data_IF_900494870005
#
_entry.id   IF_900494870005
#
_cell.length_a   1.000
_cell.length_b   1.000
_cell.length_c   1.000
_cell.angle_alpha   90.00
_cell.angle_beta   90.00
_cell.angle_gamma   90.00
#
_symmetry.space_group_name_H-M   'P 1'
#
loop_
_entity.id
_entity.type
_entity.pdbx_description
1 polymer ?
#
# COMPACT_ATOMS: atom_id res chain seq x y z
N UNK A 1 -17.72 10.22 43.38
CA UNK A 1 -16.11 10.46 43.20
C UNK A 1 -15.84 9.95 41.53
N UNK A 2 -15.38 10.62 41.32
CA UNK A 2 -14.70 10.69 39.48
C UNK A 2 -13.75 9.63 39.42
N UNK A 3 -13.78 8.76 39.69
CA UNK A 3 -13.08 7.51 40.03
C UNK A 3 -11.73 7.61 38.35
N UNK A 4 -12.73 8.33 37.00
CA UNK A 4 -11.64 8.36 35.77
C UNK A 4 -10.86 9.20 36.52
N UNK A 5 -10.55 10.36 36.75
CA UNK A 5 -10.41 11.57 36.67
C UNK A 5 -8.88 11.42 37.36
N UNK A 6 -8.83 10.04 38.48
CA UNK A 6 -7.88 9.50 39.74
C UNK A 6 -6.76 8.78 38.62
N UNK A 7 -6.96 8.63 37.14
CA UNK A 7 -6.34 7.62 36.61
C UNK A 7 -4.59 7.94 35.92
N UNK A 8 -3.61 7.73 35.63
CA UNK A 8 -2.23 8.45 35.44
C UNK A 8 -2.50 8.97 33.77
N UNK A 9 -2.23 10.25 33.25
CA UNK A 9 -2.86 10.60 31.90
C UNK A 9 -2.44 9.48 30.93
N UNK A 10 -0.91 8.90 31.28
CA UNK A 10 -0.84 8.03 29.69
C UNK A 10 -2.09 6.90 29.98
N UNK A 11 -2.75 6.45 30.86
CA UNK A 11 -3.96 5.94 30.71
C UNK A 11 -5.00 6.77 30.27
N UNK A 12 -5.12 7.39 30.80
CA UNK A 12 -6.27 8.98 30.23
C UNK A 12 -6.13 8.75 28.88
N UNK A 13 -5.31 9.28 27.74
CA UNK A 13 -4.49 9.44 26.82
C UNK A 13 -4.82 8.12 25.70
N UNK A 14 -4.18 7.07 26.40
CA UNK A 14 -4.78 5.58 25.83
C UNK A 14 -6.15 5.31 25.89
N UNK A 15 -7.11 5.66 26.71
CA UNK A 15 -8.52 5.72 26.38
C UNK A 15 -8.86 6.28 25.45
N UNK A 16 -8.55 7.90 25.78
CA UNK A 16 -9.29 8.72 24.90
C UNK A 16 -8.47 8.32 23.08
N UNK A 17 -7.35 7.81 22.43
CA UNK A 17 -6.89 7.30 21.73
C UNK A 17 -7.43 6.01 20.75
N UNK A 18 -8.28 5.58 21.89
CA UNK A 18 -9.56 4.85 21.65
C UNK A 18 -10.73 5.06 21.53
N UNK A 19 -11.35 6.33 21.34
CA UNK A 19 -12.57 6.95 20.45
C UNK A 19 -12.52 6.75 19.40
N UNK A 20 -13.82 6.67 19.00
CA UNK A 20 -13.71 6.82 17.17
C UNK A 20 -13.84 8.14 16.91
N UNK A 21 -13.92 9.14 17.33
CA UNK A 21 -13.85 10.10 16.74
C UNK A 21 -13.14 11.33 17.58
N UNK A 22 -12.46 12.44 16.75
CA UNK A 22 -11.77 13.84 17.45
C UNK A 22 -13.18 14.79 18.31
N UNK A 23 -14.42 14.46 17.83
CA UNK A 23 -15.48 15.25 18.59
C UNK A 23 -15.44 14.31 19.96
N UNK A 24 -15.37 13.25 19.98
CA UNK A 24 -15.87 12.48 21.24
C UNK A 24 -14.57 12.88 22.09
N UNK A 25 -13.16 12.91 21.94
CA UNK A 25 -12.36 13.27 22.55
C UNK A 25 -12.32 14.72 22.90
N UNK A 26 -12.70 15.64 22.04
CA UNK A 26 -12.45 16.96 22.24
C UNK A 26 -13.75 17.26 23.33
N UNK A 27 -15.18 16.76 23.07
CA UNK A 27 -16.18 16.34 24.14
C UNK A 27 -15.48 16.15 25.64
N UNK A 28 -14.23 15.57 26.08
CA UNK A 28 -13.76 15.13 27.11
C UNK A 28 -13.71 16.37 27.90
N UNK A 29 -13.30 17.77 27.11
CA UNK A 29 -12.80 18.87 27.86
C UNK A 29 -13.25 19.42 28.72
N UNK A 30 -15.03 19.00 29.05
CA UNK A 30 -16.06 19.75 29.83
C UNK A 30 -15.96 18.65 31.26
N UNK A 31 -15.31 17.38 30.84
CA UNK A 31 -15.39 16.52 32.35
C UNK A 31 -14.34 17.34 33.51
N UNK A 32 -13.71 18.16 33.72
CA UNK A 32 -12.87 18.21 34.48
C UNK A 32 -11.96 19.29 33.80
N UNK A 33 -11.43 21.11 34.79
CA UNK A 33 -9.68 21.09 34.63
C UNK A 33 -8.86 20.39 34.07
N UNK A 34 -8.82 19.35 34.13
CA UNK A 34 -7.82 18.61 34.02
C UNK A 34 -7.96 17.81 32.56
N UNK A 35 -9.04 17.86 32.03
CA UNK A 35 -9.48 17.36 30.63
C UNK A 35 -9.52 18.44 29.79
N UNK A 36 -9.70 19.55 30.49
CA UNK A 36 -9.57 20.46 29.46
C UNK A 36 -8.22 20.87 28.18
N UNK A 37 -7.17 20.35 28.84
CA UNK A 37 -6.13 20.24 27.83
C UNK A 37 -5.26 18.55 27.30
N UNK A 38 -6.11 17.62 28.19
CA UNK A 38 -5.35 16.53 27.64
C UNK A 38 -6.13 16.06 26.35
N UNK A 39 -6.83 16.41 26.02
CA UNK A 39 -7.57 16.08 24.28
C UNK A 39 -6.20 16.86 23.56
N UNK A 40 -5.57 17.58 24.00
CA UNK A 40 -4.46 18.30 23.55
C UNK A 40 -3.41 17.53 23.62
N UNK A 41 -2.98 16.28 24.37
CA UNK A 41 -1.90 15.25 24.00
C UNK A 41 -2.51 13.74 23.43
N UNK A 42 -3.36 13.98 22.78
CA UNK A 42 -3.58 12.89 22.07
C UNK A 42 -2.89 12.52 21.01
N UNK A 43 -2.07 11.34 20.84
CA UNK A 43 -0.99 11.49 19.50
C UNK A 43 -2.00 10.90 18.54
N UNK A 44 -3.38 10.84 18.45
CA UNK A 44 -4.20 10.13 17.49
C UNK A 44 -5.61 10.79 17.61
N UNK A 45 -5.57 11.59 16.65
CA UNK A 45 -7.33 12.14 15.92
C UNK A 45 -7.76 11.66 14.91
N UNK A 46 -9.20 11.10 15.17
CA UNK A 46 -9.86 10.62 13.66
C UNK A 46 -11.00 11.61 13.59
N UNK A 47 -11.17 12.52 12.50
CA UNK A 47 -11.77 13.68 11.75
C UNK A 47 -12.83 13.04 10.99
N UNK A 48 -14.04 13.06 10.92
CA UNK A 48 -15.12 12.68 10.09
C UNK A 48 -16.09 13.87 9.48
N UNK A 49 -16.84 13.61 8.84
CA UNK A 49 -17.81 14.80 7.57
C UNK A 49 -18.10 15.79 8.37
N UNK A 50 -18.87 14.93 9.47
CA UNK A 50 -19.41 16.05 10.39
C UNK A 50 -18.72 16.73 11.56
N UNK A 51 -16.99 17.01 11.26
CA UNK A 51 -16.36 17.65 12.34
C UNK A 51 -15.00 17.84 11.66
N UNK A 52 -14.97 19.03 10.94
CA UNK A 52 -13.95 19.52 9.88
C UNK A 52 -12.59 20.47 9.97
N UNK A 53 -12.99 20.80 11.58
CA UNK A 53 -11.76 21.83 11.95
C UNK A 53 -11.08 21.43 12.67
N UNK A 54 -9.93 20.69 12.74
CA UNK A 54 -8.60 20.45 13.39
C UNK A 54 -7.62 21.62 13.71
N UNK A 55 -8.09 22.93 13.24
CA UNK A 55 -7.22 24.32 13.91
C UNK A 55 -6.30 24.63 14.93
N UNK A 56 -7.51 24.04 15.89
CA UNK A 56 -6.88 24.09 17.31
C UNK A 56 -6.14 22.85 18.29
N UNK A 57 -6.12 21.54 16.97
CA UNK A 57 -5.10 20.42 17.89
C UNK A 57 -3.83 20.91 17.83
N UNK A 58 -3.13 20.64 18.98
CA UNK A 58 -1.41 21.10 18.57
C UNK A 58 -0.79 19.83 18.72
N UNK A 59 0.15 19.47 17.99
CA UNK A 59 0.92 18.08 17.89
C UNK A 59 0.59 16.95 17.68
N UNK A 60 0.38 16.25 16.77
CA UNK A 60 -0.34 15.21 16.69
C UNK A 60 0.48 14.03 16.25
N UNK A 61 0.64 12.88 16.45
CA UNK A 61 1.40 12.08 16.04
C UNK A 61 0.68 11.47 14.51
N UNK A 62 -0.69 11.11 14.51
CA UNK A 62 -0.82 10.56 13.36
C UNK A 62 -2.61 10.84 13.28
N UNK A 63 -2.71 11.44 11.99
CA UNK A 63 -3.83 12.59 11.89
C UNK A 63 -4.92 11.66 11.11
N UNK A 64 -5.70 11.33 11.15
CA UNK A 64 -7.11 10.26 10.20
C UNK A 64 -7.76 11.10 10.03
N UNK A 65 -8.19 11.15 8.60
CA UNK A 65 -8.99 11.86 7.59
C UNK A 65 -10.47 11.04 7.53
N UNK A 66 -11.76 10.25 7.99
CA UNK A 66 -12.69 9.75 7.27
C UNK A 66 -13.91 10.40 6.35
N UNK A 67 -13.85 10.47 5.29
CA UNK A 67 -14.73 11.23 4.65
C UNK A 67 -15.70 10.20 3.60
N UNK A 68 -16.81 10.83 3.72
CA UNK A 68 -17.78 10.33 3.41
C UNK A 68 -18.57 11.29 2.55
N UNK A 69 -20.41 11.11 2.11
CA UNK A 69 -20.90 11.97 1.15
C UNK A 69 -20.90 13.39 0.99
N UNK A 70 -20.57 14.03 2.26
CA UNK A 70 -21.17 15.48 2.66
C UNK A 70 -19.67 16.59 2.17
N UNK A 71 -18.48 15.89 1.99
CA UNK A 71 -17.37 16.64 1.98
C UNK A 71 -16.93 17.26 0.77
N UNK A 72 -16.96 18.98 1.03
CA UNK A 72 -16.66 19.50 0.09
C UNK A 72 -14.87 19.38 -0.30
N UNK A 73 -14.41 20.34 -1.59
CA UNK A 73 -13.36 20.28 -1.54
C UNK A 73 -12.51 21.24 -0.83
N UNK A 74 -13.40 22.30 -0.16
CA UNK A 74 -12.36 23.08 0.64
C UNK A 74 -12.38 22.59 1.76
N UNK A 75 -12.77 21.60 2.32
CA UNK A 75 -12.70 20.96 3.51
C UNK A 75 -11.28 20.47 3.62
N UNK A 76 -11.06 19.93 2.68
CA UNK A 76 -8.93 19.43 2.78
C UNK A 76 -8.17 20.25 2.90
N UNK A 77 -8.62 21.37 2.68
CA UNK A 77 -7.40 22.39 2.14
C UNK A 77 -7.29 22.94 3.29
N UNK A 78 -7.89 22.83 4.82
CA UNK A 78 -8.20 23.48 6.20
C UNK A 78 -7.20 22.15 6.55
N UNK A 79 -7.42 20.88 6.17
CA UNK A 79 -6.98 19.72 6.89
C UNK A 79 -5.25 19.35 6.85
N UNK A 80 -5.07 19.36 5.23
CA UNK A 80 -3.70 20.00 4.90
C UNK A 80 -2.99 20.59 5.69
N UNK A 81 -3.89 22.02 5.57
CA UNK A 81 -2.92 23.05 6.50
C UNK A 81 -2.57 22.53 7.98
N UNK A 82 -3.43 21.88 8.46
CA UNK A 82 -3.62 21.57 9.96
C UNK A 82 -2.67 20.07 10.32
N UNK A 83 -2.32 19.28 8.93
CA UNK A 83 -1.54 18.27 8.92
C UNK A 83 0.24 18.86 8.64
N UNK A 84 -0.18 19.95 8.06
CA UNK A 84 1.63 20.57 7.92
C UNK A 84 1.62 21.79 9.22
N UNK A 85 1.20 22.38 9.82
CA UNK A 85 0.95 22.68 11.32
C UNK A 85 1.02 21.92 12.17
N UNK A 86 0.82 21.18 12.29
CA UNK A 86 1.03 20.09 13.55
C UNK A 86 2.65 19.17 13.36
N UNK A 87 2.97 19.39 11.72
CA UNK A 87 4.42 18.31 11.38
C UNK A 87 3.66 16.78 11.75
N UNK A 88 3.03 16.08 11.29
CA UNK A 88 2.35 14.99 11.33
C UNK A 88 3.39 13.98 11.25
N UNK A 89 3.55 12.62 11.70
CA UNK A 89 4.09 11.63 11.22
C UNK A 89 3.34 10.70 10.27
N UNK A 90 2.19 10.38 10.64
CA UNK A 90 1.10 9.87 9.52
C UNK A 90 -0.04 10.11 9.25
N UNK A 91 -0.14 10.19 8.41
CA UNK A 91 -1.56 11.60 7.59
C UNK A 91 -2.19 10.09 7.05
N UNK A 92 -3.44 9.39 7.35
CA UNK A 92 -4.36 8.68 6.68
C UNK A 92 -5.63 9.46 6.30
N UNK A 93 -6.07 9.37 4.79
CA UNK A 93 -6.82 10.18 3.98
C UNK A 93 -7.38 8.85 3.88
N UNK A 94 -9.14 8.28 4.14
CA UNK A 94 -9.90 7.18 3.35
C UNK A 94 -11.39 8.33 2.74
N UNK A 95 -11.48 8.20 1.54
CA UNK A 95 -12.63 8.65 1.55
C UNK A 95 -13.88 7.61 0.70
N UNK A 96 -14.98 7.61 0.94
CA UNK A 96 -15.79 6.43 1.15
C UNK A 96 -17.03 6.76 0.29
N UNK A 97 -17.11 8.44 -0.36
CA UNK A 97 -18.47 8.77 -1.68
C UNK A 97 -18.02 10.06 -1.31
N UNK A 98 -17.82 10.38 -3.10
CA UNK A 98 -18.78 11.60 -3.32
C UNK A 98 -18.99 11.72 -4.68
N UNK A 99 -19.87 12.05 -5.21
CA UNK A 99 -20.17 12.34 -6.34
C UNK A 99 -19.36 13.52 -7.44
N UNK A 100 -19.02 14.02 -6.77
CA UNK A 100 -17.41 14.63 -7.26
C UNK A 100 -15.96 14.57 -6.92
N UNK A 101 -15.21 14.57 -7.54
CA UNK A 101 -13.60 14.26 -7.43
C UNK A 101 -13.25 14.70 -6.26
N UNK A 102 -12.93 14.47 -5.26
CA UNK A 102 -12.18 15.55 -4.67
C UNK A 102 -10.97 14.89 -4.29
N UNK A 103 -10.39 16.43 -5.27
CA UNK A 103 -8.84 16.18 -5.56
C UNK A 103 -7.97 16.84 -4.57
N UNK A 104 -6.50 15.84 -4.05
CA UNK A 104 -5.34 16.07 -3.48
C UNK A 104 -5.23 17.44 -3.44
N UNK A 105 -5.40 18.73 -2.70
CA UNK A 105 -4.65 20.05 -3.14
C UNK A 105 -2.96 19.82 -3.04
N UNK A 106 -2.31 20.84 -3.70
CA UNK A 106 -1.06 20.95 -3.73
C UNK A 106 -0.15 20.99 -2.53
N UNK A 107 -0.91 21.70 -1.40
CA UNK A 107 -0.13 21.62 -0.04
C UNK A 107 0.53 20.46 0.30
N UNK A 108 -0.57 19.11 0.32
CA UNK A 108 0.02 18.13 1.25
C UNK A 108 1.52 17.70 0.78
N UNK A 109 1.76 18.31 -0.80
CA UNK A 109 3.46 17.96 -1.37
C UNK A 109 4.08 19.25 -1.42
N UNK A 110 3.74 20.52 -0.90
CA UNK A 110 4.32 22.01 -1.35
C UNK A 110 5.23 22.46 -0.14
N UNK A 111 4.95 22.00 0.69
CA UNK A 111 5.96 22.31 1.87
C UNK A 111 6.61 21.48 2.47
N UNK A 112 7.59 21.63 3.12
CA UNK A 112 9.15 20.66 3.64
C UNK A 112 8.39 19.78 4.94
N UNK A 113 6.77 18.86 4.65
CA UNK A 113 6.71 18.02 5.61
C UNK A 113 7.31 16.98 5.89
N UNK A 114 7.23 16.83 7.14
CA UNK A 114 8.01 15.51 7.66
C UNK A 114 7.29 14.31 7.88
N UNK A 115 6.45 14.11 7.17
CA UNK A 115 5.79 13.04 7.07
C UNK A 115 6.45 11.50 6.74
N UNK A 116 5.90 10.84 7.35
CA UNK A 116 6.87 9.20 7.28
C UNK A 116 5.52 8.37 6.82
N UNK A 117 4.19 8.70 7.15
CA UNK A 117 3.28 7.51 6.48
C UNK A 117 2.56 7.96 5.87
N UNK A 118 2.00 7.69 4.53
CA UNK A 118 0.46 8.76 3.83
C UNK A 118 -0.14 7.20 3.40
N UNK A 119 -1.61 7.33 3.74
CA UNK A 119 -2.36 6.55 3.58
C UNK A 119 -3.54 7.14 2.36
N UNK A 120 -3.90 6.25 1.47
CA UNK A 120 -4.80 6.84 0.23
C UNK A 120 -5.98 6.00 -0.12
N UNK A 121 -6.92 6.39 0.45
CA UNK A 121 -8.21 5.10 0.27
C UNK A 121 -9.37 6.09 -0.22
N UNK A 122 -9.36 5.49 -1.42
CA UNK A 122 -10.30 5.42 -2.90
C UNK A 122 -9.96 7.24 -2.81
N UNK A 123 -9.44 7.33 -3.03
CA UNK A 123 -9.06 8.70 -3.89
C UNK A 123 -9.04 9.25 -5.38
N UNK A 124 -9.30 10.46 -5.91
CA UNK A 124 -9.18 10.78 -6.95
C UNK A 124 -7.99 11.54 -7.09
N UNK A 125 -6.98 11.29 -8.02
CA UNK A 125 -5.46 12.38 -7.84
C UNK A 125 -6.16 13.28 -8.63
N UNK A 126 -5.04 14.32 -8.37
CA UNK A 126 -4.83 15.96 -9.43
C UNK A 126 -4.24 15.43 -11.19
N UNK A 127 -3.92 14.12 -11.25
CA UNK A 127 -3.05 13.95 -12.37
C UNK A 127 -2.28 12.72 -11.98
N UNK A 128 -1.36 12.43 -13.36
CA UNK A 128 -0.03 11.68 -12.94
C UNK A 128 1.50 12.41 -12.19
N UNK A 129 1.66 13.13 -12.24
CA UNK A 129 2.23 14.38 -11.69
C UNK A 129 2.36 14.26 -10.14
N UNK A 130 1.08 13.65 -9.59
CA UNK A 130 1.09 13.97 -8.17
C UNK A 130 1.84 13.09 -7.37
N UNK A 131 1.73 11.81 -8.12
CA UNK A 131 3.33 11.01 -7.17
C UNK A 131 4.31 11.61 -7.72
N UNK A 132 5.25 12.16 -8.08
CA UNK A 132 6.53 12.84 -8.62
C UNK A 132 6.34 13.73 -7.38
N UNK A 133 5.33 15.03 -7.04
CA UNK A 133 5.20 16.35 -6.68
C UNK A 133 5.52 15.60 -5.11
N UNK A 134 4.47 14.60 -4.88
CA UNK A 134 4.85 14.12 -3.38
C UNK A 134 6.62 13.75 -2.67
N UNK A 135 6.79 12.54 -3.83
CA UNK A 135 8.42 12.25 -3.44
C UNK A 135 8.91 13.38 -3.52
N UNK A 136 9.16 14.32 -4.65
CA UNK A 136 9.58 14.99 -4.26
C UNK A 136 10.01 16.53 -3.36
N UNK A 137 8.72 16.20 -2.52
CA UNK A 137 8.53 17.24 -1.57
C UNK A 137 8.38 16.81 -0.06
N UNK A 138 8.11 15.14 -0.46
CA UNK A 138 8.26 14.61 0.89
C UNK A 138 9.71 13.60 0.98
N UNK A 139 10.45 14.13 0.76
CA UNK A 139 12.14 13.08 0.93
C UNK A 139 12.03 12.26 2.23
N UNK A 140 11.33 12.64 3.05
CA UNK A 140 11.35 11.74 4.41
C UNK A 140 10.63 10.42 4.15
N UNK A 141 9.58 10.29 3.06
CA UNK A 141 8.24 9.35 3.11
C UNK A 141 9.17 7.74 3.24
N UNK A 142 9.01 7.25 4.76
CA UNK A 142 8.99 5.80 4.43
C UNK A 142 8.06 4.78 4.13
N UNK A 143 6.53 5.16 4.55
CA UNK A 143 5.59 4.37 4.16
C UNK A 143 4.51 4.95 3.32
N UNK A 144 3.80 4.31 2.27
CA UNK A 144 2.77 4.12 1.24
C UNK A 144 1.85 3.37 1.35
N UNK A 145 0.40 3.93 1.34
CA UNK A 145 -0.62 2.96 1.57
C UNK A 145 -1.85 2.92 0.45
N UNK A 146 -1.43 3.04 -0.11
CA UNK A 146 -2.50 3.18 -1.94
C UNK A 146 -3.90 2.17 -1.74
N UNK A 147 -4.82 2.62 -1.70
CA UNK A 147 -6.00 1.60 -1.54
C UNK A 147 -7.09 2.11 -3.07
N UNK A 148 -7.47 1.72 -4.13
CA UNK A 148 -8.19 2.27 -5.13
C UNK A 148 -9.44 1.66 -5.05
N UNK A 149 -10.50 2.61 -5.87
CA UNK A 149 -11.69 1.59 -5.88
C UNK A 149 -12.53 2.62 -7.28
N UNK A 150 -13.40 1.81 -7.76
CA UNK A 150 -14.13 1.66 -9.24
C UNK A 150 -14.32 3.42 -9.89
N UNK A 151 -14.44 4.21 -8.62
CA UNK A 151 -14.48 5.94 -9.24
C UNK A 151 -12.57 6.28 -9.26
N UNK A 152 -11.14 5.92 -9.01
CA UNK A 152 -10.34 6.09 -9.33
C UNK A 152 -10.19 7.07 -10.67
N UNK A 153 -9.85 7.86 -10.87
CA UNK A 153 -9.35 8.80 -11.82
C UNK A 153 -7.81 8.56 -12.95
N UNK A 154 -6.88 7.71 -12.07
CA UNK A 154 -5.86 7.07 -12.60
C UNK A 154 -6.16 6.03 -12.89
N UNK A 155 -5.31 5.72 -14.30
CA UNK A 155 -5.35 4.50 -14.98
C UNK A 155 -4.12 3.53 -14.43
N UNK A 156 -3.05 4.24 -14.48
CA UNK A 156 -1.70 3.45 -13.94
C UNK A 156 -1.15 4.16 -13.31
N UNK A 157 -0.72 3.96 -12.07
CA UNK A 157 -0.34 5.12 -10.46
C UNK A 157 0.96 4.21 -10.77
N UNK A 158 2.04 5.51 -10.81
CA UNK A 158 3.73 5.77 -11.08
C UNK A 158 4.03 5.83 -9.60
N UNK A 159 5.06 5.14 -9.02
CA UNK A 159 5.82 5.40 -8.16
C UNK A 159 7.43 5.63 -8.41
N UNK A 160 7.64 6.79 -8.29
CA UNK A 160 9.16 7.08 -9.38
C UNK A 160 9.74 7.97 -7.89
N UNK A 161 10.98 7.79 -7.72
CA UNK A 161 11.99 9.03 -7.05
C UNK A 161 11.24 8.58 -5.75
N UNK A 162 11.03 7.43 -5.12
CA UNK A 162 10.51 7.10 -3.60
C UNK A 162 11.65 6.42 -3.10
N UNK A 163 13.12 7.59 -3.17
CA UNK A 163 14.24 7.01 -2.64
C UNK A 163 14.43 6.55 -1.09
N UNK A 164 13.56 6.92 -0.29
CA UNK A 164 13.42 6.36 1.47
C UNK A 164 12.22 5.68 1.45
N UNK A 165 11.59 5.18 0.10
CA UNK A 165 10.14 4.44 1.01
C UNK A 165 10.52 2.80 0.82
N UNK A 166 10.29 2.79 2.25
CA UNK A 166 10.38 1.31 2.79
C UNK A 166 9.55 0.32 2.74
N UNK A 167 8.19 0.83 2.61
CA UNK A 167 6.99 0.15 2.81
C UNK A 167 5.77 0.71 1.67
N UNK A 168 5.29 -0.12 0.84
CA UNK A 168 4.66 0.30 0.39
C UNK A 168 3.20 -1.05 0.12
N UNK A 169 2.34 -0.11 0.45
CA UNK A 169 0.60 -1.00 0.15
C UNK A 169 -0.33 -0.87 -1.23
N UNK A 170 -0.33 -1.73 -2.13
CA UNK A 170 -0.95 -1.11 -3.66
C UNK A 170 -2.27 -2.18 -3.49
N UNK A 171 -3.15 -1.49 -2.95
CA UNK A 171 -4.54 -2.69 -3.25
C UNK A 171 -5.44 -1.93 -4.16
N UNK A 172 -6.90 -3.12 -4.70
CA UNK A 172 -7.12 -2.28 -6.11
C UNK A 172 -8.95 -3.92 -5.90
N UNK A 173 -9.36 -3.01 -5.61
CA UNK A 173 -10.98 -3.70 -4.68
C UNK A 173 -11.77 -4.66 -5.98
N UNK A 174 -11.66 -3.97 -6.95
CA UNK A 174 -12.71 -4.12 -8.12
C UNK A 174 -12.55 -4.63 -9.43
N UNK A 175 -12.70 -6.07 -10.09
CA UNK A 175 -13.04 -6.42 -11.42
C UNK A 175 -14.07 -5.60 -12.32
N UNK A 176 -13.63 -3.96 -12.80
CA UNK A 176 -14.23 -3.94 -14.03
C UNK A 176 -13.69 -4.71 -15.09
N UNK A 177 -14.73 -5.74 -15.87
CA UNK A 177 -14.23 -6.18 -16.82
C UNK A 177 -14.23 -5.33 -18.37
N UNK A 178 -13.73 -4.26 -18.15
CA UNK A 178 -13.84 -3.25 -19.08
C UNK A 178 -12.93 -2.03 -19.18
N UNK A 179 -11.43 -2.33 -17.58
CA UNK A 179 -10.20 -1.19 -18.05
C UNK A 179 -9.31 -2.14 -18.16
N UNK A 180 -8.96 -2.28 -19.89
CA UNK A 180 -7.75 -2.88 -20.11
C UNK A 180 -6.26 -2.50 -19.48
N UNK A 181 -6.04 -1.10 -19.32
CA UNK A 181 -5.08 0.14 -18.87
C UNK A 181 -5.04 0.09 -17.55
N UNK A 182 -5.42 -0.86 -16.38
CA UNK A 182 -5.42 -0.26 -14.89
C UNK A 182 -4.20 -0.60 -14.47
N UNK A 183 -3.19 0.04 -13.96
CA UNK A 183 -1.76 -0.86 -13.30
C UNK A 183 -1.49 -0.27 -12.20
N UNK A 184 -0.14 -0.27 -11.78
CA UNK A 184 0.81 0.46 -11.24
C UNK A 184 2.40 0.32 -11.76
N UNK A 185 2.84 1.17 -11.44
CA UNK A 185 4.38 1.31 -12.05
C UNK A 185 5.09 1.63 -10.89
N UNK A 186 5.99 0.60 -10.42
CA UNK A 186 6.89 0.78 -8.84
C UNK A 186 8.53 1.07 -9.06
N UNK A 187 8.69 2.23 -9.02
CA UNK A 187 10.28 2.70 -8.54
C UNK A 187 10.77 2.59 -7.60
N UNK A 188 11.32 2.23 -6.75
CA UNK A 188 12.08 2.46 -5.38
C UNK A 188 12.60 1.86 -4.40
N UNK A 189 14.14 2.01 -4.87
CA UNK A 189 14.95 0.98 -4.74
C UNK A 189 15.31 0.47 -3.12
N UNK A 190 14.93 1.01 -2.00
CA UNK A 190 15.12 1.08 -0.85
C UNK A 190 13.88 0.90 -0.44
N UNK A 191 12.66 -0.26 -1.50
CA UNK A 191 12.03 -0.94 -0.76
C UNK A 191 11.84 -2.50 -0.11
N UNK A 192 11.55 -2.73 1.09
CA UNK A 192 11.98 -3.58 2.13
C UNK A 192 10.54 -4.39 1.93
N UNK A 193 9.30 -3.80 1.96
CA UNK A 193 7.98 -4.60 1.75
C UNK A 193 7.19 -3.96 0.85
N UNK A 194 6.70 -5.10 0.63
CA UNK A 194 5.68 -4.38 -0.84
C UNK A 194 4.33 -5.88 -0.61
N UNK A 195 3.41 -4.59 -0.64
CA UNK A 195 1.72 -5.80 -0.41
C UNK A 195 1.08 -5.09 -1.79
N UNK A 196 0.74 -6.27 -2.23
CA UNK A 196 0.46 -6.11 -3.33
C UNK A 196 -1.42 -6.99 -3.76
N UNK A 197 -2.56 -6.19 -3.80
CA UNK A 197 -3.74 -7.18 -3.99
C UNK A 197 -4.22 -6.25 -4.82
N UNK A 198 -4.18 -6.90 -6.34
CA UNK A 198 -4.88 -6.78 -7.63
C UNK A 198 -6.48 -7.49 -7.94
N UNK A 199 -7.19 -6.76 -7.44
CA UNK A 199 -8.98 -7.90 -8.75
C UNK A 199 -8.84 -6.98 -9.77
N UNK A 200 -8.20 -5.78 -9.96
CA UNK A 200 -8.43 -5.40 -11.48
C UNK A 200 -7.59 -6.21 -12.75
N UNK A 201 -8.29 -6.19 -13.85
CA UNK A 201 -7.57 -7.35 -14.53
C UNK A 201 -6.30 -6.39 -15.93
N UNK A 202 -5.63 -5.45 -14.54
CA UNK A 202 -4.49 -4.65 -15.29
C UNK A 202 -3.12 -5.53 -14.69
N UNK A 203 -2.42 -4.43 -15.54
CA UNK A 203 -0.87 -4.99 -15.68
C UNK A 203 0.01 -3.99 -14.23
N UNK A 204 1.37 -4.52 -13.91
CA UNK A 204 2.10 -4.26 -13.09
C UNK A 204 3.62 -4.07 -13.69
N UNK A 205 4.20 -2.94 -13.52
CA UNK A 205 4.95 -2.58 -13.98
C UNK A 205 6.44 -1.98 -14.00
N UNK A 206 7.64 -2.27 -14.16
CA UNK A 206 8.54 -1.83 -13.60
C UNK A 206 9.56 -1.44 -14.62
N UNK A 207 10.53 -0.14 -14.66
CA UNK A 207 11.15 1.12 -14.96
C UNK A 207 12.78 0.93 -14.53
N UNK A 208 13.56 0.76 -15.38
CA UNK A 208 15.15 0.72 -14.91
C UNK A 208 15.34 1.69 -15.84
N UNK A 209 15.87 2.95 -15.54
CA UNK A 209 16.63 4.18 -16.39
C UNK A 209 16.55 4.41 -17.98
N UNK A 210 15.46 4.52 -18.55
CA UNK A 210 15.39 5.09 -20.07
C UNK A 210 15.48 6.56 -20.32
N UNK A 211 16.90 6.22 -20.43
CA UNK A 211 17.61 7.57 -21.77
C UNK A 211 17.62 6.71 -23.17
N UNK A 212 16.38 7.31 -23.47
CA UNK A 212 16.72 7.44 -25.56
C UNK A 212 16.11 5.99 -26.16
N UNK A 213 14.95 5.20 -25.62
CA UNK A 213 14.43 4.49 -26.96
C UNK A 213 14.49 5.51 -28.35
N UNK A 214 15.84 4.81 -29.03
CA UNK A 214 15.71 4.33 -30.57
C UNK A 214 15.90 3.02 -30.86
N UNK A 215 15.31 2.30 -31.72
CA UNK A 215 15.02 0.59 -32.13
C UNK A 215 16.55 0.44 -31.73
N UNK A 216 16.45 -0.82 -30.62
CA UNK A 216 17.15 -1.82 -30.47
C UNK A 216 16.46 -3.01 -30.05
N UNK A 217 16.97 -4.22 -31.05
CA UNK A 217 16.44 -5.54 -30.74
C UNK A 217 17.25 -5.99 -29.55
N UNK A 218 16.66 -6.51 -28.80
CA UNK A 218 17.11 -7.77 -27.52
C UNK A 218 18.37 -7.01 -26.04
N UNK A 219 17.96 -6.17 -25.74
CA UNK A 219 18.27 -6.17 -24.26
C UNK A 219 17.31 -5.09 -23.39
N UNK A 220 16.27 -5.88 -22.66
CA UNK A 220 16.59 -5.09 -21.50
C UNK A 220 17.27 -4.73 -20.28
N UNK A 221 18.12 -3.75 -19.82
CA UNK A 221 18.70 -3.62 -19.04
C UNK A 221 18.73 -4.85 -17.88
N UNK A 222 19.38 -5.08 -17.44
CA UNK A 222 18.76 -6.05 -16.55
C UNK A 222 19.29 -4.94 -15.09
N UNK A 223 18.57 -4.39 -14.85
CA UNK A 223 18.52 -3.61 -13.66
C UNK A 223 17.81 -3.57 -12.12
N UNK A 224 17.90 -4.29 -10.78
CA UNK A 224 17.68 -4.58 -9.98
C UNK A 224 16.46 -3.11 -9.21
N UNK A 225 15.79 -3.54 -9.42
CA UNK A 225 14.50 -2.69 -8.47
C UNK A 225 14.44 -2.91 -7.64
N UNK A 226 14.36 -3.97 -6.26
CA UNK A 226 14.22 -4.27 -5.37
C UNK A 226 15.25 -4.92 -5.10
N UNK A 227 16.29 -4.10 -4.29
CA UNK A 227 17.62 -4.81 -3.92
C UNK A 227 17.33 -5.28 -2.27
N UNK A 228 16.29 -4.40 -1.40
CA UNK A 228 16.80 -4.67 -0.27
C UNK A 228 14.73 -5.45 0.01
N UNK A 229 14.00 -5.93 -1.13
CA UNK A 229 12.49 -6.32 -0.74
C UNK A 229 12.50 -7.66 0.55
N UNK A 230 12.16 -7.75 1.73
CA UNK A 230 12.29 -8.70 2.13
C UNK A 230 11.19 -9.26 2.89
N UNK A 231 9.72 -8.30 2.28
CA UNK A 231 8.50 -9.03 2.57
C UNK A 231 7.79 -8.75 1.29
N UNK A 232 7.21 -9.80 0.90
CA UNK A 232 6.01 -9.73 -0.19
C UNK A 232 5.01 -10.30 -0.19
N UNK A 233 3.76 -9.44 -0.35
CA UNK A 233 2.49 -10.21 -0.23
C UNK A 233 1.78 -10.10 -2.23
N UNK A 234 1.30 -10.89 -2.26
CA UNK A 234 0.74 -11.06 -3.82
C UNK A 234 -0.67 -11.43 -3.45
N UNK A 235 -1.70 -10.92 -4.26
CA UNK A 235 -2.84 -11.63 -4.70
C UNK A 235 -3.50 -11.03 -6.10
N UNK A 236 -3.44 -11.52 -6.86
CA UNK A 236 -3.44 -11.40 -8.57
C UNK A 236 -4.59 -12.17 -8.98
N UNK A 237 -5.56 -11.78 -9.84
CA UNK A 237 -6.24 -12.51 -10.45
C UNK A 237 -5.58 -12.94 -12.57
N UNK A 238 -4.41 -12.32 -12.20
CA UNK A 238 -3.79 -12.50 -13.74
C UNK A 238 -2.30 -12.47 -13.71
N UNK A 239 -1.67 -12.88 -15.01
CA UNK A 239 -0.28 -13.85 -15.28
C UNK A 239 0.27 -12.45 -15.26
N UNK A 240 -0.02 -11.35 -15.24
CA UNK A 240 0.99 -10.30 -15.86
C UNK A 240 1.47 -9.27 -14.76
N UNK A 241 1.34 -9.81 -13.34
CA UNK A 241 2.23 -9.58 -12.25
C UNK A 241 3.49 -9.96 -12.37
N UNK A 242 3.48 -11.05 -13.17
CA UNK A 242 4.86 -11.97 -13.37
C UNK A 242 5.93 -10.50 -13.76
N UNK A 243 5.38 -9.50 -14.44
CA UNK A 243 6.29 -8.50 -15.09
C UNK A 243 7.24 -7.96 -13.81
N UNK A 244 6.53 -7.25 -12.81
CA UNK A 244 7.20 -6.65 -11.31
C UNK A 244 8.51 -7.69 -11.27
N UNK A 245 8.21 -8.95 -11.20
CA UNK A 245 9.25 -10.26 -10.77
C UNK A 245 10.52 -9.66 -11.87
N UNK A 246 9.83 -9.84 -12.87
CA UNK A 246 10.58 -10.25 -14.75
C UNK A 246 11.20 -9.98 -14.88
N UNK A 247 10.95 -8.63 -15.01
CA UNK A 247 11.11 -7.68 -16.34
C UNK A 247 10.52 -7.53 -17.48
N UNK A 248 9.81 -8.45 -17.56
CA UNK A 248 9.39 -9.07 -19.25
C UNK A 248 8.30 -8.31 -19.59
N UNK A 249 8.54 -7.95 -20.88
CA UNK A 249 7.49 -6.99 -21.69
C UNK A 249 5.96 -7.08 -21.39
N UNK A 250 5.14 -6.46 -21.25
CA UNK A 250 3.71 -6.43 -21.78
C UNK A 250 3.31 -6.49 -22.52
N UNK A 251 2.57 -7.58 -22.92
CA UNK A 251 2.42 -8.03 -24.32
C UNK A 251 1.38 -7.06 -24.89
N UNK A 252 1.79 -6.88 -26.22
CA UNK A 252 0.80 -6.22 -26.94
C UNK A 252 -0.40 -7.44 -27.62
N UNK A 253 -1.89 -6.27 -27.66
CA UNK A 253 -3.07 -7.45 -28.10
C UNK A 253 -2.49 -8.25 -29.19
N UNK A 254 -3.31 -9.30 -28.99
CA UNK A 254 -2.96 -10.50 -30.14
C UNK A 254 -2.27 -11.80 -30.16
N UNK A 255 -1.60 -11.74 -28.66
CA UNK A 255 -0.63 -13.32 -28.74
C UNK A 255 -1.93 -13.94 -27.65
N UNK A 256 -1.74 -15.54 -28.14
CA UNK A 256 -2.64 -16.47 -26.90
C UNK A 256 -1.63 -15.79 -25.66
N UNK A 257 -2.58 -16.61 -24.32
CA UNK A 257 -2.32 -16.35 -23.36
C UNK A 257 -1.01 -16.71 -22.78
N UNK A 258 0.00 -15.90 -21.68
CA UNK A 258 1.27 -16.50 -21.41
C UNK A 258 1.39 -17.65 -21.05
N UNK A 259 1.98 -18.87 -21.71
CA UNK A 259 2.29 -19.83 -20.68
C UNK A 259 3.03 -19.54 -19.87
N UNK A 260 3.26 -19.85 -18.51
CA UNK A 260 4.68 -19.51 -17.96
C UNK A 260 5.92 -19.70 -18.62
N UNK A 261 6.91 -18.99 -18.48
CA UNK A 261 8.35 -18.97 -19.79
C UNK A 261 9.32 -18.53 -18.11
N UNK A 262 10.23 -19.43 -17.52
CA UNK A 262 11.17 -19.67 -16.37
C UNK A 262 11.90 -18.71 -16.72
N UNK A 263 12.24 -17.43 -16.25
CA UNK A 263 13.39 -17.09 -16.51
C UNK A 263 14.30 -17.39 -16.63
N UNK A 264 15.41 -16.69 -17.64
CA UNK A 264 16.78 -16.97 -17.92
C UNK A 264 17.65 -16.64 -16.26
N UNK A 265 17.18 -15.88 -15.83
CA UNK A 265 17.92 -14.86 -14.14
C UNK A 265 17.01 -14.93 -13.45
N UNK A 266 16.95 -14.69 -12.06
CA UNK A 266 16.78 -14.71 -10.59
C UNK A 266 16.65 -13.34 -10.13
N UNK A 267 15.41 -12.61 -9.82
CA UNK A 267 15.80 -11.27 -9.14
C UNK A 267 16.98 -11.13 -7.89
N UNK A 268 18.03 -10.67 -7.75
CA UNK A 268 18.80 -9.93 -7.20
C UNK A 268 17.63 -10.26 -5.47
N UNK A 269 16.64 -9.83 -5.08
CA UNK A 269 15.68 -9.55 -3.75
C UNK A 269 15.30 -11.57 -3.61
N UNK A 270 14.97 -11.95 -4.86
CA UNK A 270 14.80 -13.27 -4.17
C UNK A 270 15.56 -13.80 -3.81
N UNK A 271 16.97 -13.82 -4.82
CA UNK A 271 18.41 -14.77 -4.04
C UNK A 271 18.74 -14.16 -2.87
N UNK A 272 18.35 -12.94 -2.37
CA UNK A 272 19.62 -12.46 -1.17
C UNK A 272 18.95 -11.79 0.16
N UNK A 273 17.07 -11.24 -0.45
CA UNK A 273 16.79 -10.38 0.75
C UNK A 273 15.40 -11.13 1.19
N UNK A 274 15.07 -11.50 0.30
CA UNK A 274 13.64 -12.49 0.40
C UNK A 274 13.08 -13.18 1.51
N UNK A 275 12.41 -12.82 3.08
CA UNK A 275 12.12 -13.52 4.04
C UNK A 275 11.06 -13.90 3.93
N UNK A 276 10.00 -13.31 3.64
CA UNK A 276 8.62 -13.74 3.87
C UNK A 276 7.75 -13.58 2.26
N UNK A 277 6.94 -14.22 2.18
CA UNK A 277 6.07 -14.79 0.49
C UNK A 277 4.51 -14.70 1.65
N UNK A 278 3.76 -13.99 1.12
CA UNK A 278 2.13 -14.24 1.52
C UNK A 278 1.09 -14.01 -0.26
N UNK A 279 0.91 -15.18 0.04
CA UNK A 279 0.46 -15.81 -1.50
C UNK A 279 -1.20 -15.50 -0.70
N UNK A 280 -1.95 -14.48 -1.50
CA UNK A 280 -3.37 -14.49 -1.37
C UNK A 280 -4.35 -14.71 -2.27
N UNK A 281 -5.10 -15.41 -1.96
CA UNK A 281 -6.24 -16.36 -2.92
C UNK A 281 -6.10 -17.40 -4.09
N UNK A 282 -4.70 -17.98 -3.59
CA UNK A 282 -4.18 -18.70 -4.36
C UNK A 282 -5.88 -19.78 -5.22
N UNK A 283 -5.47 -20.11 -6.16
CA UNK A 283 -6.31 -20.71 -7.15
C UNK A 283 -5.85 -22.16 -7.34
N UNK A 284 -4.74 -22.38 -7.51
CA UNK A 284 -3.78 -23.32 -7.53
C UNK A 284 -3.43 -24.19 -9.09
N UNK A 285 -3.77 -22.74 -10.23
CA UNK A 285 -3.40 -22.76 -11.49
C UNK A 285 -1.92 -23.32 -11.67
N UNK A 286 -1.80 -23.79 -13.10
CA UNK A 286 -0.52 -23.89 -13.64
C UNK A 286 0.60 -23.28 -13.45
N UNK A 287 0.07 -21.92 -13.74
CA UNK A 287 1.14 -20.32 -13.45
C UNK A 287 1.70 -20.52 -12.45
N UNK A 288 0.62 -20.43 -11.83
CA UNK A 288 0.89 -20.10 -9.88
C UNK A 288 1.58 -21.04 -9.24
N UNK A 289 1.12 -22.36 -9.70
CA UNK A 289 2.34 -23.56 -8.98
C UNK A 289 3.80 -23.44 -9.98
N UNK A 290 3.76 -23.17 -10.68
CA UNK A 290 5.51 -23.17 -11.43
C UNK A 290 6.24 -21.61 -10.63
N UNK A 291 5.47 -20.74 -10.68
CA UNK A 291 5.92 -19.33 -10.00
C UNK A 291 5.75 -19.84 -8.37
N UNK A 292 5.33 -20.50 -7.85
CA UNK A 292 5.51 -21.09 -5.91
C UNK A 292 6.75 -21.72 -6.02
N UNK A 293 6.61 -22.80 -7.29
CA UNK A 293 7.73 -23.44 -7.40
C UNK A 293 9.21 -22.69 -7.48
N UNK A 294 9.09 -21.74 -8.33
CA UNK A 294 10.34 -21.21 -8.53
C UNK A 294 10.40 -20.25 -7.75
N UNK A 295 9.98 -19.47 -7.16
CA UNK A 295 9.94 -18.69 -5.27
C UNK A 295 10.88 -19.39 -4.45
N UNK A 296 9.88 -20.58 -3.85
CA UNK A 296 10.58 -21.93 -2.92
C UNK A 296 12.00 -22.74 -3.47
N UNK A 297 12.46 -22.64 -4.82
CA UNK A 297 13.66 -23.37 -5.36
C UNK A 297 14.95 -22.35 -5.37
N UNK A 298 14.52 -20.93 -5.31
CA UNK A 298 15.33 -19.70 -6.05
C UNK A 298 15.63 -18.74 -4.22
N UNK A 299 14.59 -18.78 -3.75
CA UNK A 299 14.91 -17.77 -2.49
C UNK A 299 15.76 -18.60 -1.55
N UNK A 300 17.32 -18.07 -1.34
CA UNK A 300 17.91 -18.34 -0.51
C UNK A 300 17.61 -18.18 0.99
N UNK A 301 17.11 -17.01 1.70
CA UNK A 301 16.51 -16.41 2.73
C UNK A 301 15.10 -16.60 3.08
N UNK A 302 14.55 -17.44 2.70
CA UNK A 302 12.94 -17.26 2.51
C UNK A 302 12.59 -18.30 3.69
N UNK A 303 12.09 -17.34 4.75
CA UNK A 303 12.05 -18.02 6.49
C UNK A 303 10.54 -18.47 6.61
N UNK A 304 9.67 -17.94 6.04
CA UNK A 304 8.25 -18.02 5.95
C UNK A 304 7.41 -17.82 4.82
N UNK A 305 6.66 -18.97 4.42
CA UNK A 305 5.24 -18.57 3.10
C UNK A 305 4.08 -18.52 3.73
N UNK A 306 3.10 -18.32 3.72
CA UNK A 306 1.81 -17.66 3.91
C UNK A 306 1.07 -18.32 2.32
N UNK A 307 0.11 -18.95 2.37
CA UNK A 307 -0.81 -19.37 1.49
C UNK A 307 -2.21 -19.66 1.52
N UNK A 308 -2.99 -18.32 1.23
CA UNK A 308 -4.65 -18.26 1.62
C UNK A 308 -5.39 -18.63 0.40
N UNK A 309 -6.01 -19.73 0.20
CA UNK A 309 -6.48 -20.24 -0.89
C UNK A 309 -8.27 -19.34 -1.32
N UNK A 310 -8.27 -18.97 -2.60
CA UNK A 310 -9.15 -18.30 -2.93
C UNK A 310 -10.55 -19.71 -2.40
N UNK A 311 -10.54 -20.84 -3.35
CA UNK A 311 -11.87 -22.44 -3.20
C UNK A 311 -12.23 -21.75 -1.29
N UNK A 312 -13.49 -22.38 -1.18
CA UNK A 312 -13.70 -22.67 -0.20
C UNK A 312 -13.85 -23.99 0.35
N UNK A 313 -13.92 -24.98 -1.07
CA UNK A 313 -13.95 -26.35 -1.02
C UNK A 313 -12.67 -27.08 0.11
N UNK A 314 -13.00 -27.49 1.02
CA UNK A 314 -11.74 -28.16 2.24
C UNK A 314 -10.98 -29.54 1.17
N UNK A 315 -11.81 -30.47 0.13
CA UNK A 315 -10.62 -31.02 -0.59
C UNK A 315 -9.76 -30.38 -1.29
N UNK A 316 -10.50 -29.52 -2.10
CA UNK A 316 -9.62 -28.86 -3.17
C UNK A 316 -8.35 -28.27 -2.40
N UNK A 317 -8.78 -27.29 -1.26
CA UNK A 317 -7.84 -26.82 -0.40
C UNK A 317 -6.52 -27.77 0.31
N UNK A 318 -7.30 -28.98 0.39
CA UNK A 318 -6.35 -30.31 1.01
C UNK A 318 -5.02 -30.61 -0.24
N UNK A 319 -5.84 -31.10 -1.44
CA UNK A 319 -5.08 -31.37 -2.32
C UNK A 319 -3.75 -30.04 -2.49
N UNK A 320 -4.29 -29.08 -2.59
CA UNK A 320 -3.59 -27.71 -3.21
C UNK A 320 -2.37 -27.68 -1.95
N UNK A 321 -2.38 -27.75 -0.73
CA UNK A 321 -1.78 -27.79 0.15
C UNK A 321 -0.66 -28.72 0.17
N UNK A 322 -1.18 -30.21 -0.16
CA UNK A 322 -0.23 -31.03 -0.50
C UNK A 322 0.69 -31.64 -1.56
N UNK A 323 0.29 -30.55 -3.01
CA UNK A 323 1.19 -30.10 -3.95
C UNK A 323 2.51 -29.36 -3.89
N UNK A 324 1.94 -28.25 -2.79
CA UNK A 324 2.52 -27.03 -2.33
C UNK A 324 3.88 -27.77 -1.45
N UNK A 325 3.24 -28.69 -0.72
CA UNK A 325 4.05 -28.94 0.51
C UNK A 325 5.45 -29.82 -0.21
N UNK A 326 5.16 -30.35 -1.47
CA UNK A 326 6.02 -31.84 -2.04
C UNK A 326 7.14 -30.59 -2.97
N UNK A 327 6.85 -29.43 -2.93
CA UNK A 327 7.58 -28.64 -3.73
C UNK A 327 9.17 -28.03 -2.77
N UNK A 328 10.44 -28.55 -3.96
CA UNK A 328 12.05 -28.32 -3.41
C UNK A 328 12.34 -26.84 -2.42
N UNK A 329 12.25 -27.04 -1.62
CA UNK A 329 12.65 -25.42 -1.09
C UNK A 329 13.99 -25.22 -0.61
N UNK A 330 14.87 -24.02 -1.34
CA UNK A 330 16.01 -24.03 -1.14
C UNK A 330 16.45 -23.37 0.25
N UNK A 331 15.62 -22.42 0.68
CA UNK A 331 16.08 -22.15 2.09
C UNK A 331 15.58 -23.49 2.92
N UNK A 332 16.60 -23.95 4.05
CA UNK A 332 15.97 -24.84 4.97
C UNK A 332 15.67 -24.54 6.33
N UNK A 333 15.10 -23.20 6.38
CA UNK A 333 14.57 -22.88 7.43
C UNK A 333 13.14 -22.39 7.16
N UNK A 334 13.07 -22.62 5.80
CA UNK A 334 11.37 -21.80 4.99
C UNK A 334 10.41 -22.93 6.25
N UNK A 335 9.43 -21.92 6.50
CA UNK A 335 8.15 -22.90 7.24
C UNK A 335 7.09 -22.24 6.11
N UNK A 336 6.45 -23.71 5.21
CA UNK A 336 4.92 -23.32 4.86
C UNK A 336 4.20 -23.39 5.59
N UNK A 337 2.80 -22.21 5.72
CA UNK A 337 2.31 -21.91 6.51
C UNK A 337 0.60 -22.15 5.62
N UNK A 338 -0.35 -22.39 5.51
CA UNK A 338 -1.66 -22.17 5.16
C UNK A 338 -2.97 -21.28 6.05
N UNK A 339 -3.19 -20.46 5.44
CA UNK A 339 -4.41 -19.49 6.27
C UNK A 339 -6.01 -19.87 6.08
#
# INVERSE_FOLDING_TARGET
MDRISQLPDALLLKKLSSLPSAKDVVATMVLSKRWQFLWMLVPKLVFDDKYQNPEYAPVIETLHFKLGKTCGSGDIRVWIKAADKCCVRELIIEIYSSKTPVTIPRSLYSGGCRMLNLSLVSIKYPGDEFVKMLFSNCPVLEGLVVKRCLSDNVTIFTVRGGLCLKSLVLHSFEAAKMKVDCGFWIDAQSLESLDIVDYSCGFCGIENNMSKIVKADNAYPVGNVFHCLVRLTICTCEIEWLNLLMCCHPLRDNEPRPSWNEPSAVPECVLTSLETLEWVEYEDTEEERELAAFLLRSANYLKKVTISSKSTDRDEKFEMIKELSFLSRRSPTCHLTFA
#
